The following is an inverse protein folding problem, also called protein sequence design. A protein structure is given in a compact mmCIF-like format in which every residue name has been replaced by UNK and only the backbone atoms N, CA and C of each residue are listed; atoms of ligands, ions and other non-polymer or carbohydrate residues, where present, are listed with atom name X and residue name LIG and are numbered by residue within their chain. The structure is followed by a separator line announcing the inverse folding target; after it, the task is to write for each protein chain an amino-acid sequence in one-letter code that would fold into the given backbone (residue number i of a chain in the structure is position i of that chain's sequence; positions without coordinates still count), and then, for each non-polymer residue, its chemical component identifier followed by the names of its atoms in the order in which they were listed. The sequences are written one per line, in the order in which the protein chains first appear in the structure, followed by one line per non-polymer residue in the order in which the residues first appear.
data_IF_557818955700
#
_entry.id   IF_557818955700
#
_cell.length_a   1.000
_cell.length_b   1.000
_cell.length_c   1.000
_cell.angle_alpha   90.00
_cell.angle_beta   90.00
_cell.angle_gamma   90.00
#
_symmetry.space_group_name_H-M   'P 1'
#
loop_
_entity.id
_entity.type
_entity.pdbx_description
1 polymer ?
#
# COMPACT_ATOMS: atom_id res chain seq x y z
N UNK A 1 2.77 -17.41 0.39
CA UNK A 1 2.10 -17.41 -1.05
C UNK A 1 2.07 -16.18 -1.67
N UNK A 2 3.31 -16.14 -2.43
CA UNK A 2 3.72 -14.95 -3.38
C UNK A 2 2.57 -13.96 -4.12
N UNK A 3 2.64 -13.18 -4.03
CA UNK A 3 1.93 -11.84 -4.82
C UNK A 3 2.56 -10.97 -5.20
N UNK A 4 2.50 -9.76 -6.25
CA UNK A 4 2.66 -8.71 -6.68
C UNK A 4 1.90 -7.42 -5.80
N UNK A 5 2.45 -6.87 -5.50
CA UNK A 5 2.06 -5.84 -4.76
C UNK A 5 2.20 -4.03 -4.88
N UNK A 6 1.64 -2.97 -5.30
CA UNK A 6 1.86 -1.85 -5.03
C UNK A 6 2.81 -1.41 -3.59
N UNK A 7 3.58 -1.03 -3.37
CA UNK A 7 4.25 -0.69 -2.31
C UNK A 7 4.77 1.14 -2.16
N UNK A 8 4.31 1.52 -1.53
CA UNK A 8 4.85 3.37 -0.86
C UNK A 8 5.96 3.16 -0.33
N UNK A 9 6.52 3.92 -0.91
CA UNK A 9 8.16 4.29 -0.30
C UNK A 9 8.56 6.12 -0.42
N UNK A 10 9.68 6.28 0.25
CA UNK A 10 9.98 7.41 0.02
C UNK A 10 11.01 7.72 -1.58
N UNK A 11 10.65 7.68 -2.52
CA UNK A 11 11.31 7.56 -3.42
C UNK A 11 12.38 6.28 -4.04
N UNK A 12 11.09 5.62 -5.01
CA UNK A 12 11.56 4.79 -6.23
C UNK A 12 13.24 4.88 -6.12
N UNK A 13 13.50 3.88 -6.74
CA UNK A 13 14.77 3.65 -7.42
C UNK A 13 15.64 4.47 -8.24
N UNK A 14 14.20 5.31 -8.54
CA UNK A 14 14.68 6.21 -9.97
C UNK A 14 14.32 7.89 -9.70
N UNK A 15 13.85 7.97 -8.06
CA UNK A 15 13.16 9.16 -7.61
C UNK A 15 11.63 9.16 -8.06
N UNK A 16 11.25 7.82 -8.28
CA UNK A 16 10.11 7.96 -8.46
C UNK A 16 8.68 8.38 -7.32
N UNK A 17 7.93 9.55 -7.93
CA UNK A 17 6.78 9.55 -6.94
C UNK A 17 5.62 8.71 -6.69
N UNK A 18 5.68 7.49 -7.91
CA UNK A 18 4.89 6.72 -7.77
C UNK A 18 5.04 5.09 -6.78
N UNK A 19 3.94 4.71 -6.35
CA UNK A 19 4.24 2.89 -5.59
C UNK A 19 5.41 2.50 -6.40
N UNK A 20 6.00 1.40 -6.05
CA UNK A 20 6.71 0.34 -6.73
C UNK A 20 5.83 -1.00 -6.90
N UNK A 21 5.87 -1.52 -8.13
CA UNK A 21 5.74 -3.39 -7.88
C UNK A 21 6.34 -3.77 -7.50
N UNK A 22 6.11 -4.54 -6.15
CA UNK A 22 7.03 -5.78 -5.60
C UNK A 22 6.60 -7.38 -5.83
N UNK A 23 7.26 -8.35 -5.22
CA UNK A 23 6.74 -9.35 -5.01
C UNK A 23 6.97 -9.49 -3.35
N UNK A 24 5.85 -9.87 -2.89
CA UNK A 24 5.82 -10.31 -1.88
C UNK A 24 5.29 -11.48 -1.16
N UNK A 25 5.60 -12.15 -0.29
CA UNK A 25 5.05 -13.32 0.56
C UNK A 25 4.47 -12.74 1.22
N UNK A 26 3.11 -13.28 1.40
CA UNK A 26 2.02 -13.30 2.27
C UNK A 26 1.63 -14.62 2.74
N UNK A 27 1.79 -14.16 4.22
CA UNK A 27 1.14 -15.39 5.18
C UNK A 27 0.12 -15.78 5.15
N UNK A 28 -0.56 -16.77 5.78
CA UNK A 28 -1.50 -17.26 5.94
C UNK A 28 -2.63 -16.50 6.74
N UNK A 29 -4.23 -16.15 6.93
CA UNK A 29 -4.84 -15.50 7.49
C UNK A 29 -5.39 -16.38 8.87
N UNK A 30 -4.89 -15.31 9.94
CA UNK A 30 -5.14 -15.80 11.14
C UNK A 30 -6.70 -16.15 11.56
N UNK A 31 -6.22 -16.60 13.25
CA UNK A 31 -7.70 -17.12 13.24
C UNK A 31 -9.02 -15.39 13.59
N UNK A 32 -10.15 -15.18 12.55
CA UNK A 32 -10.93 -14.61 12.53
C UNK A 32 -10.80 -13.39 11.55
N UNK A 33 -9.39 -13.66 10.45
CA UNK A 33 -8.99 -12.93 9.75
C UNK A 33 -9.66 -13.93 8.21
N UNK A 34 -9.88 -12.85 7.13
CA UNK A 34 -10.05 -13.82 5.40
C UNK A 34 -9.03 -13.25 4.47
N UNK A 35 -9.01 -14.01 3.78
CA UNK A 35 -8.01 -13.83 3.35
C UNK A 35 -8.77 -13.42 1.39
N UNK A 36 -8.20 -12.12 1.14
CA UNK A 36 -9.51 -11.31 -0.61
C UNK A 36 -8.37 -11.49 -1.28
N UNK A 37 -8.85 -11.60 -2.27
CA UNK A 37 -8.23 -11.75 -3.58
C UNK A 37 -8.86 -10.67 -4.25
N UNK A 38 -8.02 -9.19 -4.20
CA UNK A 38 -8.52 -8.14 -4.75
C UNK A 38 -8.01 -8.36 -6.60
N UNK A 39 -9.46 -8.13 -7.13
CA UNK A 39 -9.67 -8.27 -8.40
C UNK A 39 -9.78 -7.09 -9.28
N UNK A 40 -10.37 -5.63 -8.58
CA UNK A 40 -10.07 -4.48 -9.19
C UNK A 40 -9.88 -3.44 -7.36
N UNK A 41 -9.28 -2.09 -7.83
CA UNK A 41 -9.19 -1.16 -6.57
C UNK A 41 -9.40 -0.05 -7.14
N UNK A 42 -9.83 0.87 -6.28
CA UNK A 42 -9.80 2.35 -6.49
C UNK A 42 -8.44 3.43 -6.61
N UNK A 43 -8.36 4.13 -6.90
CA UNK A 43 -7.46 5.27 -5.80
C UNK A 43 -8.09 6.51 -5.19
N UNK A 44 -7.95 6.04 -3.85
CA UNK A 44 -8.88 7.19 -2.60
C UNK A 44 -7.66 8.92 -2.86
N UNK A 45 -8.46 9.85 -2.39
CA UNK A 45 -7.28 11.18 -2.15
C UNK A 45 -6.19 10.61 -1.17
N UNK A 46 -6.73 9.89 -0.18
CA UNK A 46 -5.92 9.66 1.32
C UNK A 46 -4.93 8.89 0.81
N UNK A 47 -4.72 7.67 -0.24
CA UNK A 47 -3.59 6.94 -0.71
C UNK A 47 -2.66 8.15 -1.29
N UNK A 48 -2.83 8.99 -1.96
CA UNK A 48 -1.77 9.84 -2.16
C UNK A 48 -1.65 10.59 -1.34
N UNK A 49 -2.01 11.21 0.11
CA UNK A 49 -1.87 11.88 0.74
C UNK A 49 -0.76 11.02 2.21
N UNK A 50 -0.72 9.49 2.16
CA UNK A 50 0.06 8.92 2.86
C UNK A 50 1.40 8.63 2.11
N UNK A 51 0.77 8.13 0.50
CA UNK A 51 1.95 7.47 -0.05
C UNK A 51 3.17 7.88 0.03
N UNK A 52 3.91 9.38 0.52
CA UNK A 52 5.09 9.77 1.48
C UNK A 52 5.55 9.64 2.58
N UNK A 53 4.61 8.95 2.89
CA UNK A 53 5.15 8.76 4.86
C UNK A 53 4.84 9.84 5.40
N UNK A 54 3.59 10.15 4.65
CA UNK A 54 3.04 11.47 6.46
C UNK A 54 2.28 10.82 7.07
N UNK A 55 2.84 10.45 8.15
CA UNK A 55 2.13 9.77 9.47
C UNK A 55 1.96 10.81 10.33
N UNK A 56 0.93 11.91 10.26
CA UNK A 56 0.41 12.67 11.31
C UNK A 56 -0.74 13.02 10.77
N UNK A 57 -1.36 13.29 12.84
CA UNK A 57 -3.24 13.35 12.54
C UNK A 57 -2.93 15.10 12.09
N UNK A 58 -3.09 14.89 11.01
CA UNK A 58 -4.26 16.40 10.19
C UNK A 58 -5.25 17.28 11.28
N UNK A 59 -4.50 18.55 11.74
CA UNK A 59 -5.96 19.06 12.81
C UNK A 59 -6.62 19.11 11.76
N UNK A 60 -7.73 18.41 12.54
CA UNK A 60 -9.61 18.43 12.43
C UNK A 60 -9.64 19.68 12.25
N UNK A 61 -10.07 20.17 10.61
CA UNK A 61 -10.58 22.21 10.64
C UNK A 61 -12.33 21.70 9.93
#
# INVERSE_FOLDING_TARGET
MKITAALSGHGGPNGSLAPELVELEQEAPRAGEMRVRLVATGICHTDLHEHPGRHAPQPIV
#
